data_IF_661051143580
#
_entry.id   IF_661051143580
#
_cell.length_a   1.000
_cell.length_b   1.000
_cell.length_c   1.000
_cell.angle_alpha   90.00
_cell.angle_beta   90.00
_cell.angle_gamma   90.00
#
_symmetry.space_group_name_H-M   'P 1'
#
loop_
_entity.id
_entity.type
_entity.pdbx_description
1 polymer ?
#
# COMPACT_ATOMS: atom_id res chain seq x y z
N UNK A 1 3.79 48.58 -22.71
CA UNK A 1 2.98 47.31 -22.69
C UNK A 1 3.12 45.80 -21.95
N UNK A 2 2.99 45.78 -21.09
CA UNK A 2 2.94 44.40 -20.78
C UNK A 2 3.08 43.20 -21.68
N UNK A 3 4.23 42.48 -21.84
CA UNK A 3 4.29 41.32 -22.73
C UNK A 3 3.04 40.18 -22.10
N UNK A 4 1.80 40.09 -22.72
CA UNK A 4 0.77 38.89 -22.30
C UNK A 4 1.13 37.26 -22.16
N UNK A 5 2.24 36.98 -22.62
CA UNK A 5 3.10 36.25 -22.14
C UNK A 5 3.53 35.56 -20.23
N UNK A 6 2.94 37.01 -19.97
CA UNK A 6 3.52 37.27 -18.42
C UNK A 6 2.39 37.00 -17.03
N UNK A 7 1.27 36.92 -17.87
CA UNK A 7 0.11 37.05 -17.10
C UNK A 7 -0.36 35.98 -16.07
N UNK A 8 -0.19 35.93 -15.28
CA UNK A 8 -0.42 35.10 -13.67
C UNK A 8 -2.31 34.32 -13.61
N UNK A 9 -2.75 33.71 -14.24
CA UNK A 9 -3.65 33.33 -14.13
C UNK A 9 -4.43 32.24 -12.65
N UNK A 10 -4.38 32.53 -11.40
CA UNK A 10 -3.81 31.87 -10.03
C UNK A 10 -5.42 30.83 -10.02
N UNK A 11 -6.54 30.83 -10.56
CA UNK A 11 -7.72 30.20 -10.41
C UNK A 11 -7.58 29.44 -11.59
N UNK A 12 -6.99 29.36 -13.14
CA UNK A 12 -6.67 28.33 -13.84
C UNK A 12 -5.67 27.36 -13.51
N UNK A 13 -5.01 28.07 -12.69
CA UNK A 13 -3.85 27.21 -12.25
C UNK A 13 -4.53 26.34 -10.93
N UNK A 14 -5.02 26.72 -10.06
CA UNK A 14 -5.75 26.10 -8.94
C UNK A 14 -6.32 25.53 -9.62
N UNK A 15 -7.44 25.24 -10.53
CA UNK A 15 -7.79 24.09 -10.92
C UNK A 15 -7.90 23.26 -11.59
N UNK A 16 -6.22 23.66 -12.58
CA UNK A 16 -5.52 22.64 -13.37
C UNK A 16 -4.88 21.64 -11.95
N UNK A 17 -4.40 22.20 -11.14
CA UNK A 17 -3.22 21.42 -9.80
C UNK A 17 -4.76 20.69 -9.51
N UNK A 18 -6.05 20.67 -9.09
CA UNK A 18 -7.37 19.99 -8.58
C UNK A 18 -7.15 18.68 -9.82
N UNK A 19 -7.41 18.90 -10.73
CA UNK A 19 -7.52 17.85 -11.49
C UNK A 19 -6.21 16.94 -12.07
N UNK A 20 -5.19 17.81 -12.24
CA UNK A 20 -3.96 17.02 -11.77
C UNK A 20 -3.48 15.73 -10.90
N UNK A 21 -3.92 16.51 -9.53
CA UNK A 21 -3.84 15.80 -8.42
C UNK A 21 -4.70 14.99 -8.16
N UNK A 22 -6.04 15.15 -8.76
CA UNK A 22 -7.27 13.67 -9.18
C UNK A 22 -6.63 12.32 -10.11
N UNK A 23 -6.21 13.13 -11.04
CA UNK A 23 -5.72 11.96 -12.18
C UNK A 23 -4.34 11.40 -11.37
N UNK A 24 -3.59 11.79 -10.80
CA UNK A 24 -2.56 11.01 -10.04
C UNK A 24 -3.01 10.02 -8.79
N UNK A 25 -3.81 10.78 -8.40
CA UNK A 25 -3.85 9.79 -7.39
C UNK A 25 -4.57 8.59 -7.62
N UNK A 26 -5.79 9.04 -8.52
CA UNK A 26 -6.48 8.29 -8.70
C UNK A 26 -6.21 6.83 -10.09
N UNK A 27 -5.09 7.30 -10.58
CA UNK A 27 -3.71 6.23 -11.23
C UNK A 27 -3.28 5.30 -10.06
N UNK A 28 -2.72 6.16 -8.93
CA UNK A 28 -2.00 5.81 -8.04
C UNK A 28 -3.19 5.00 -6.78
N UNK A 29 -4.18 5.39 -6.75
CA UNK A 29 -4.99 4.32 -6.16
C UNK A 29 -5.46 3.19 -7.12
N UNK A 30 -5.19 3.14 -7.83
CA UNK A 30 -5.64 2.05 -8.74
C UNK A 30 -4.48 0.75 -8.81
N UNK A 31 -3.22 1.78 -8.69
CA UNK A 31 -2.42 0.69 -8.26
C UNK A 31 -2.00 0.32 -7.11
N UNK A 32 -2.85 0.81 -6.13
CA UNK A 32 -2.74 0.60 -4.28
C UNK A 32 -3.66 -0.37 -4.25
N UNK A 33 -4.90 -0.47 -5.00
CA UNK A 33 -6.20 -1.91 -5.43
C UNK A 33 -4.82 -3.05 -5.62
N UNK A 34 -4.14 -3.30 -7.15
CA UNK A 34 -3.47 -3.92 -7.51
C UNK A 34 -2.00 -4.63 -6.52
N UNK A 35 -1.64 -3.80 -5.94
CA UNK A 35 -0.14 -3.92 -5.62
C UNK A 35 -0.27 -5.26 -4.41
N UNK A 36 0.51 -6.11 -4.24
CA UNK A 36 0.58 -7.20 -3.00
C UNK A 36 0.43 -6.89 -1.99
N UNK A 37 -0.06 -6.98 -0.54
CA UNK A 37 0.05 -7.03 0.71
C UNK A 37 1.68 -6.47 1.20
N UNK A 38 2.05 -6.16 1.81
CA UNK A 38 3.26 -5.34 2.14
C UNK A 38 4.53 -6.62 2.10
N UNK A 39 3.83 -7.69 3.43
CA UNK A 39 4.74 -8.78 3.62
C UNK A 39 5.06 -9.64 2.43
N UNK A 40 4.28 -9.86 1.31
CA UNK A 40 4.62 -10.01 0.01
C UNK A 40 5.69 -9.47 -0.62
N UNK A 41 5.20 -7.71 -0.93
CA UNK A 41 6.11 -6.98 -2.02
C UNK A 41 7.13 -6.68 -1.51
N UNK A 42 7.14 -6.70 -0.26
CA UNK A 42 9.06 -6.10 0.14
C UNK A 42 9.51 -7.83 0.49
N UNK A 43 9.15 -9.09 0.77
CA UNK A 43 9.46 -9.84 0.45
C UNK A 43 10.29 -10.25 -0.69
N UNK A 44 9.21 -10.10 -2.44
CA UNK A 44 8.97 -10.61 -3.63
C UNK A 44 9.80 -9.46 -4.33
N UNK A 45 10.14 -8.45 -3.20
CA UNK A 45 10.58 -6.73 -4.33
C UNK A 45 10.27 -7.13 -5.04
N UNK A 46 8.63 -6.87 -4.68
CA UNK A 46 7.66 -6.09 -5.81
C UNK A 46 8.01 -5.11 -6.78
N UNK A 47 8.10 -4.68 -7.91
CA UNK A 47 7.45 -3.15 -8.77
C UNK A 47 6.60 -3.46 -9.48
N UNK A 48 6.12 -2.36 -9.88
CA UNK A 48 5.37 -2.12 -11.16
C UNK A 48 5.61 -1.02 -11.95
N UNK A 49 5.94 -1.17 -13.18
CA UNK A 49 6.42 0.24 -13.85
C UNK A 49 7.35 0.55 -13.88
N UNK A 50 8.76 0.04 -13.47
CA UNK A 50 9.96 0.58 -12.58
C UNK A 50 9.94 0.93 -10.98
N UNK A 51 8.53 1.12 -9.98
CA UNK A 51 8.19 1.99 -9.06
C UNK A 51 8.00 0.77 -8.19
N UNK A 52 9.02 1.03 -6.92
CA UNK A 52 8.55 -0.06 -5.65
C UNK A 52 7.01 0.16 -5.10
N UNK A 53 6.50 -0.87 -4.49
CA UNK A 53 5.01 -0.73 -3.63
C UNK A 53 5.20 0.55 -2.65
N UNK A 54 5.89 1.57 -1.89
CA UNK A 54 6.56 2.49 -1.39
C UNK A 54 6.32 3.96 -2.53
N UNK A 55 7.07 3.98 -3.47
CA UNK A 55 7.43 4.40 -4.17
C UNK A 55 6.01 4.93 -5.32
N UNK A 56 5.22 4.00 -5.13
CA UNK A 56 3.80 4.32 -5.36
C UNK A 56 2.92 4.99 -4.15
N UNK A 57 3.23 4.23 -2.98
CA UNK A 57 2.18 4.83 -2.09
C UNK A 57 2.79 6.56 -2.02
N UNK A 58 4.09 6.95 -2.02
CA UNK A 58 4.60 7.99 -1.77
C UNK A 58 4.01 9.05 -3.13
N UNK A 59 3.75 8.73 -4.17
CA UNK A 59 3.01 9.24 -4.84
C UNK A 59 1.40 9.69 -5.02
N UNK A 60 0.64 8.51 -4.51
CA UNK A 60 -0.47 8.59 -3.81
C UNK A 60 -0.52 9.98 -2.79
N UNK A 61 0.48 9.95 -1.76
CA UNK A 61 0.21 10.61 -0.69
C UNK A 61 0.52 12.15 -0.77
N UNK A 62 1.67 12.75 -1.77
CA UNK A 62 2.15 13.55 -2.21
C UNK A 62 0.95 14.19 -3.12
N UNK A 63 0.31 13.68 -4.37
CA UNK A 63 -0.35 14.36 -5.01
C UNK A 63 -2.13 14.32 -4.13
N UNK A 64 -2.10 13.48 -3.46
CA UNK A 64 -3.35 13.50 -2.53
C UNK A 64 -3.30 15.01 -1.50
N UNK A 65 -2.02 15.38 -0.97
CA UNK A 65 -1.58 16.92 -0.15
C UNK A 65 -1.88 17.81 -1.20
N UNK A 66 -1.40 17.32 -2.84
CA UNK A 66 -1.52 18.16 -3.86
C UNK A 66 -2.75 18.77 -3.99
N UNK A 67 -4.28 17.87 -3.96
CA UNK A 67 -5.25 17.70 -4.24
C UNK A 67 -6.00 18.51 -3.32
N UNK A 68 -5.78 18.52 -2.23
CA UNK A 68 -6.41 19.02 -0.67
C UNK A 68 -5.89 20.41 -0.75
N UNK A 69 -4.91 20.69 -0.86
CA UNK A 69 -4.14 22.44 -0.47
C UNK A 69 -4.82 22.71 -2.28
N UNK A 70 -5.11 22.16 -3.27
CA UNK A 70 -5.53 22.93 -4.34
C UNK A 70 -6.77 22.99 -4.30
N UNK A 71 -7.57 22.00 -3.65
CA UNK A 71 -8.57 21.84 -3.84
C UNK A 71 -9.55 23.35 -2.14
N UNK A 72 -8.68 23.30 -1.32
CA UNK A 72 -9.13 24.66 0.11
C UNK A 72 -8.86 25.67 -0.96
N UNK A 73 -7.80 25.71 -1.93
CA UNK A 73 -7.21 27.11 -2.75
C UNK A 73 -8.78 27.30 -3.21
N UNK A 74 -9.24 26.18 -4.25
CA UNK A 74 -10.44 26.53 -5.27
C UNK A 74 -11.52 26.97 -4.53
N UNK A 75 -11.78 26.03 -3.26
CA UNK A 75 -12.71 25.90 -2.72
C UNK A 75 -12.89 27.99 -2.06
N UNK A 76 -11.77 28.35 -2.24
CA UNK A 76 -11.86 29.86 -1.40
C UNK A 76 -12.58 30.81 -2.57
N UNK A 77 -11.44 30.11 -4.17
CA UNK A 77 -11.72 31.34 -4.80
C UNK A 77 -13.29 31.07 -5.66
N UNK A 78 -13.50 30.11 -5.48
CA UNK A 78 -15.40 29.96 -5.59
C UNK A 78 -16.16 29.51 -4.54
N UNK A 79 -16.06 30.48 -3.58
CA UNK A 79 -16.70 30.37 -2.79
C UNK A 79 -18.35 30.89 -2.80
N UNK A 80 -18.45 32.05 -3.85
CA UNK A 80 -19.47 32.51 -4.15
C UNK A 80 -20.68 31.82 -5.15
N UNK A 81 -20.25 30.96 -5.52
CA UNK A 81 -20.47 29.61 -6.44
C UNK A 81 -20.90 28.61 -5.66
N UNK A 82 -19.87 28.36 -4.62
CA UNK A 82 -20.44 27.33 -3.93
C UNK A 82 -21.67 27.55 -2.92
N UNK A 83 -22.01 28.87 -2.17
CA UNK A 83 -22.71 29.24 -1.24
C UNK A 83 -23.97 29.24 -2.04
N UNK A 84 -24.08 29.65 -3.30
CA UNK A 84 -24.92 29.35 -4.31
C UNK A 84 -25.90 28.10 -4.42
N UNK A 85 -25.15 27.13 -4.53
CA UNK A 85 -25.17 25.44 -4.48
C UNK A 85 -25.57 25.73 -3.02
N UNK A 86 -25.51 25.54 -2.36
CA UNK A 86 -25.78 25.21 -0.95
C UNK A 86 -26.73 26.30 -0.39
N UNK A 87 -27.02 27.00 -0.81
CA UNK A 87 -27.92 28.47 -0.29
C UNK A 87 -28.49 28.96 -1.16
N UNK A 88 -30.29 28.83 -2.00
CA UNK A 88 -31.04 29.51 -2.19
C UNK A 88 -32.50 29.46 -1.45
N UNK A 89 -32.79 30.10 -0.52
CA UNK A 89 -34.21 30.47 -0.66
C UNK A 89 -34.14 31.81 -1.32
N UNK A 90 -34.60 31.97 -3.01
CA UNK A 90 -35.31 33.07 -3.83
C UNK A 90 -35.84 32.65 -4.09
N UNK A 91 -37.03 33.43 -4.27
CA UNK A 91 -38.44 33.64 -4.97
C UNK A 91 -38.97 32.61 -5.96
N UNK A 92 -38.46 31.42 -6.40
CA UNK A 92 -38.78 30.59 -7.29
C UNK A 92 -38.69 28.88 -6.40
N UNK A 93 -38.34 28.70 -5.37
CA UNK A 93 -38.16 27.60 -4.79
C UNK A 93 -36.86 26.65 -4.94
N UNK A 94 -37.35 25.31 -4.61
CA UNK A 94 -35.94 24.39 -4.11
C UNK A 94 -35.09 23.78 -5.15
N UNK A 95 -33.84 24.74 -5.62
CA UNK A 95 -33.31 24.59 -6.86
C UNK A 95 -32.89 22.79 -6.54
N UNK A 96 -31.84 23.26 -5.87
CA UNK A 96 -30.41 21.97 -5.67
C UNK A 96 -30.62 21.02 -4.02
N UNK A 97 -31.57 21.17 -3.16
CA UNK A 97 -31.70 20.76 -1.85
C UNK A 97 -31.69 18.88 -1.58
N UNK A 98 -32.49 18.43 -3.29
CA UNK A 98 -32.61 17.01 -3.37
C UNK A 98 -31.31 16.55 -4.29
N UNK A 99 -30.54 17.13 -4.67
CA UNK A 99 -28.70 16.86 -4.62
C UNK A 99 -27.84 16.88 -3.84
N UNK A 100 -28.34 17.66 -3.08
CA UNK A 100 -27.81 18.01 -1.06
C UNK A 100 -28.56 16.78 -0.71
N UNK A 101 -29.62 16.48 -0.56
CA UNK A 101 -29.52 15.46 0.06
C UNK A 101 -29.43 14.34 0.12
N UNK A 102 -29.12 13.81 -1.68
CA UNK A 102 -28.76 12.35 -2.22
C UNK A 102 -27.41 12.85 -2.24
N UNK A 103 -26.40 13.44 -2.14
CA UNK A 103 -24.92 13.32 -2.22
C UNK A 103 -24.42 13.24 -0.19
N UNK A 104 -25.47 13.86 0.42
CA UNK A 104 -25.23 13.09 1.70
C UNK A 104 -25.26 11.97 2.21
N UNK A 105 -26.89 10.86 1.58
CA UNK A 105 -27.04 10.30 1.77
C UNK A 105 -26.25 8.63 0.92
N UNK A 106 -25.83 9.20 -0.33
CA UNK A 106 -24.76 8.46 -1.08
C UNK A 106 -23.50 8.68 -0.04
N UNK A 107 -22.66 9.62 0.37
CA UNK A 107 -21.72 9.33 1.26
C UNK A 107 -21.86 9.13 2.66
N UNK A 108 -22.74 9.09 3.30
CA UNK A 108 -23.15 8.27 4.39
C UNK A 108 -23.29 6.63 3.88
N UNK A 109 -23.91 6.42 2.82
CA UNK A 109 -23.60 4.91 2.19
C UNK A 109 -22.84 4.45 2.43
N UNK A 110 -21.66 4.90 1.56
CA UNK A 110 -20.38 4.55 1.09
C UNK A 110 -19.68 4.71 2.58
N UNK A 111 -19.44 5.36 3.83
CA UNK A 111 -19.00 5.39 4.66
C UNK A 111 -19.49 4.02 5.77
N UNK A 112 -20.92 4.11 5.49
CA UNK A 112 -21.36 2.97 6.48
C UNK A 112 -20.94 1.33 5.95
N UNK A 113 -21.30 1.53 4.78
CA UNK A 113 -20.60 0.18 4.26
C UNK A 113 -19.31 0.09 3.83
N UNK A 114 -18.53 0.89 4.11
CA UNK A 114 -16.93 0.78 4.61
C UNK A 114 -16.09 -0.05 5.78
N UNK A 115 -17.58 0.58 6.88
CA UNK A 115 -17.03 0.57 7.87
C UNK A 115 -17.95 -1.31 8.33
N UNK A 116 -19.41 -1.58 8.38
CA UNK A 116 -20.04 -2.41 8.71
C UNK A 116 -19.81 -3.72 7.45
N UNK A 117 -19.17 -3.21 6.09
CA UNK A 117 -18.98 -4.12 5.01
C UNK A 117 -20.38 -4.51 4.46
N UNK A 118 -20.91 -3.91 3.74
CA UNK A 118 -22.78 -4.15 3.70
C UNK A 118 -22.73 -3.97 2.20
N UNK A 119 -22.98 -5.26 1.25
CA UNK A 119 -23.44 -5.18 0.20
C UNK A 119 -24.57 -4.37 -0.37
N UNK A 120 -23.97 -4.00 -1.88
CA UNK A 120 -22.81 -4.60 -2.93
C UNK A 120 -21.71 -3.81 -2.71
N UNK A 121 -21.60 -2.68 -1.87
CA UNK A 121 -20.28 -1.80 -2.22
C UNK A 121 -19.20 -2.85 -1.08
N UNK A 122 -19.39 -3.39 -0.55
CA UNK A 122 -18.56 -4.11 0.10
C UNK A 122 -17.66 -6.04 -0.98
N UNK A 123 -18.10 -5.98 -1.11
CA UNK A 123 -17.87 -7.11 -3.02
C UNK A 123 -16.64 -6.36 -3.79
N UNK A 124 -16.55 -4.85 -3.76
CA UNK A 124 -15.53 -3.87 -3.81
C UNK A 124 -13.79 -4.07 -3.13
N UNK A 125 -14.51 -4.69 -1.79
CA UNK A 125 -13.41 -4.75 -0.61
C UNK A 125 -12.98 -6.46 -0.75
N UNK A 126 -13.71 -7.20 -1.03
CA UNK A 126 -13.56 -8.56 -1.19
C UNK A 126 -13.07 -8.90 -2.54
N UNK A 127 -13.21 -8.23 -3.92
CA UNK A 127 -11.90 -8.44 -4.62
C UNK A 127 -10.70 -7.33 -4.42
N UNK A 128 -10.66 -6.57 -3.62
CA UNK A 128 -9.58 -6.12 -3.34
C UNK A 128 -8.65 -7.01 -2.88
N UNK A 129 -9.11 -8.14 -1.42
CA UNK A 129 -8.60 -8.82 -1.12
C UNK A 129 -8.06 -10.21 -1.70
N UNK A 130 -8.66 -10.36 -2.50
CA UNK A 130 -9.07 -11.59 -3.00
C UNK A 130 -7.77 -11.22 -4.29
N UNK A 131 -7.80 -9.98 -5.29
CA UNK A 131 -6.60 -9.51 -6.23
C UNK A 131 -5.29 -9.41 -5.39
N UNK A 132 -4.93 -9.11 -4.07
CA UNK A 132 -4.05 -9.34 -3.07
C UNK A 132 -3.50 -10.48 -2.86
N UNK A 133 -4.39 -11.25 -2.64
CA UNK A 133 -4.30 -12.56 -2.37
C UNK A 133 -3.56 -13.37 -3.78
N UNK A 134 -3.83 -13.36 -5.22
CA UNK A 134 -3.39 -13.78 -5.98
C UNK A 134 -2.08 -13.85 -6.49
N UNK A 135 -1.09 -12.93 -5.58
CA UNK A 135 0.13 -12.08 -5.84
C UNK A 135 1.05 -13.64 -5.04
N UNK A 136 0.24 -14.62 -4.11
CA UNK A 136 0.71 -15.30 -3.39
C UNK A 136 0.70 -16.81 -4.39
N UNK A 137 1.35 -17.25 -5.71
CA UNK A 137 1.52 -18.56 -6.20
C UNK A 137 2.06 -19.45 -5.28
N UNK A 138 2.61 -19.45 -4.83
CA UNK A 138 3.74 -20.73 -3.66
C UNK A 138 3.88 -20.20 -2.46
N UNK A 139 4.20 -21.15 -1.65
CA UNK A 139 4.27 -20.80 0.15
C UNK A 139 5.25 -20.01 0.46
N UNK A 140 6.38 -20.29 -0.54
CA UNK A 140 7.65 -19.30 -0.69
C UNK A 140 7.14 -17.95 -0.73
N UNK A 141 6.27 -17.31 -1.54
CA UNK A 141 6.20 -16.43 -1.59
C UNK A 141 5.53 -15.54 -0.32
N UNK A 142 5.04 -16.44 0.54
CA UNK A 142 4.84 -15.71 2.05
C UNK A 142 6.43 -15.69 2.43
N UNK A 143 7.14 -14.63 3.39
CA UNK A 143 7.97 -14.56 4.30
C UNK A 143 7.69 -15.65 5.70
N UNK A 144 9.09 -16.40 6.13
CA UNK A 144 8.63 -16.92 7.23
C UNK A 144 7.89 -16.44 8.70
N UNK A 145 8.02 -15.15 8.59
CA UNK A 145 7.66 -14.22 9.69
C UNK A 145 7.02 -13.01 9.03
N UNK A 146 6.99 -11.90 10.00
CA UNK A 146 6.69 -10.46 9.35
C UNK A 146 8.15 -9.23 9.18
N UNK A 147 8.70 -8.87 8.46
CA UNK A 147 9.41 -8.03 8.36
C UNK A 147 10.93 -8.73 8.07
N UNK A 148 10.79 -9.99 7.86
CA UNK A 148 11.85 -11.16 7.78
C UNK A 148 13.17 -10.26 6.49
N UNK A 149 12.74 -9.83 5.50
CA UNK A 149 13.77 -9.04 4.83
C UNK A 149 14.73 -8.06 5.35
N UNK A 150 14.18 -7.34 6.97
CA UNK A 150 14.90 -6.54 7.28
C UNK A 150 15.67 -7.08 8.46
N UNK A 151 15.72 -8.15 8.38
CA UNK A 151 16.58 -8.65 9.77
C UNK A 151 18.26 -9.15 8.74
N UNK A 152 18.76 -9.16 9.96
CA UNK A 152 20.58 -9.65 9.34
C UNK A 152 20.49 -11.08 9.29
N UNK A 153 21.35 -11.31 8.79
CA UNK A 153 21.15 -12.95 7.82
C UNK A 153 21.72 -13.79 9.00
N UNK A 154 22.28 -13.39 10.23
CA UNK A 154 22.33 -14.04 11.48
C UNK A 154 21.22 -14.08 12.47
N UNK A 155 20.68 -12.79 12.59
CA UNK A 155 19.25 -13.38 13.06
C UNK A 155 18.12 -14.10 12.84
N UNK A 156 18.11 -13.40 11.15
CA UNK A 156 17.32 -14.72 9.93
C UNK A 156 17.58 -15.99 10.61
N UNK A 157 18.58 -16.87 10.25
CA UNK A 157 18.91 -17.38 10.27
C UNK A 157 18.64 -18.58 11.32
N UNK A 158 19.25 -17.59 12.70
CA UNK A 158 18.71 -18.17 14.06
C UNK A 158 17.10 -18.35 14.69
N UNK A 159 16.08 -17.31 13.79
CA UNK A 159 14.61 -17.42 13.66
C UNK A 159 13.82 -18.35 12.90
N UNK A 160 15.36 -18.95 11.97
CA UNK A 160 14.71 -20.01 10.68
C UNK A 160 15.30 -21.48 11.38
N UNK A 161 15.93 -21.75 12.20
CA UNK A 161 16.74 -23.05 12.77
C UNK A 161 17.42 -23.69 11.61
N UNK A 162 18.62 -22.44 10.90
CA UNK A 162 19.39 -22.75 10.15
C UNK A 162 20.98 -22.38 10.53
N UNK A 163 21.73 -23.10 10.51
CA UNK A 163 23.13 -22.72 10.83
C UNK A 163 23.94 -21.76 10.20
N UNK A 164 24.26 -21.05 10.80
CA UNK A 164 24.76 -19.34 10.33
C UNK A 164 25.68 -19.81 9.27
N UNK A 165 26.76 -21.12 9.77
CA UNK A 165 28.06 -21.12 9.34
C UNK A 165 27.56 -21.71 7.44
N UNK A 166 26.68 -23.09 7.56
CA UNK A 166 25.92 -23.85 6.55
C UNK A 166 25.26 -22.55 5.84
N UNK A 167 24.56 -21.40 6.18
CA UNK A 167 23.95 -20.57 5.26
C UNK A 167 24.85 -19.72 4.65
N UNK A 168 26.06 -19.09 5.29
CA UNK A 168 26.94 -18.46 4.36
C UNK A 168 27.83 -18.91 3.55
N UNK A 169 28.27 -20.37 3.85
CA UNK A 169 28.59 -20.83 3.07
C UNK A 169 28.08 -21.37 1.38
N UNK A 170 26.80 -22.08 1.78
CA UNK A 170 25.81 -22.06 0.93
C UNK A 170 26.04 -20.69 -0.25
N UNK A 171 25.35 -19.63 0.39
CA UNK A 171 25.41 -18.25 -0.40
C UNK A 171 26.69 -18.01 -1.12
N UNK A 172 27.77 -18.21 -0.54
CA UNK A 172 29.21 -18.22 -1.38
C UNK A 172 29.36 -18.70 -2.34
N UNK A 173 28.99 -20.21 -2.17
CA UNK A 173 28.72 -21.18 -3.33
C UNK A 173 28.00 -20.54 -4.22
N UNK A 174 27.23 -19.88 -4.30
CA UNK A 174 26.17 -19.22 -4.94
C UNK A 174 27.03 -17.95 -5.62
N UNK A 175 28.18 -17.14 -5.42
CA UNK A 175 29.11 -16.34 -5.76
C UNK A 175 27.92 -15.36 -5.64
N UNK A 176 27.50 -14.94 -4.50
CA UNK A 176 26.84 -14.03 -4.09
C UNK A 176 27.73 -12.59 -3.45
N UNK A 177 27.64 -11.69 -4.16
CA UNK A 177 28.66 -10.78 -3.53
C UNK A 177 27.59 -10.27 -1.75
N UNK A 178 28.81 -9.94 -0.73
CA UNK A 178 28.39 -9.03 0.29
C UNK A 178 27.82 -9.53 1.05
N UNK A 179 27.81 -10.85 1.06
CA UNK A 179 27.21 -11.82 2.38
C UNK A 179 27.98 -11.86 3.29
N UNK A 180 27.32 -10.82 4.28
CA UNK A 180 28.08 -10.84 5.95
C UNK A 180 26.35 -10.88 6.77
N UNK A 181 27.17 -11.48 7.96
CA UNK A 181 26.19 -11.92 8.49
C UNK A 181 25.58 -11.13 10.06
N UNK A 182 25.99 -9.95 9.61
CA UNK A 182 25.47 -8.76 10.29
C UNK A 182 24.03 -7.95 9.53
N UNK A 183 24.52 -7.73 8.09
CA UNK A 183 23.60 -7.07 7.19
C UNK A 183 22.56 -7.90 6.68
N UNK A 184 21.56 -7.00 6.53
CA UNK A 184 19.89 -7.28 6.20
C UNK A 184 19.68 -8.41 5.39
N UNK A 185 18.92 -9.04 5.33
CA UNK A 185 18.48 -10.11 4.05
C UNK A 185 18.48 -8.99 2.61
N UNK A 186 17.37 -8.27 2.52
CA UNK A 186 16.60 -6.94 1.74
C UNK A 186 18.20 -6.33 0.97
N UNK A 187 19.47 -6.13 1.98
CA UNK A 187 20.31 -5.42 1.47
C UNK A 187 21.58 -6.49 0.37
N UNK A 188 21.29 -7.40 1.20
CA UNK A 188 22.50 -8.90 0.16
C UNK A 188 21.32 -9.56 -0.88
N UNK A 189 20.33 -9.43 -0.86
CA UNK A 189 19.62 -9.45 -1.86
C UNK A 189 19.53 -8.84 -3.29
N UNK A 190 19.42 -7.44 -2.64
CA UNK A 190 19.68 -5.89 -3.61
C UNK A 190 21.22 -5.56 -4.35
N UNK A 191 22.03 -6.30 -3.76
CA UNK A 191 23.69 -6.07 -3.95
C UNK A 191 23.76 -7.21 -5.21
N UNK A 192 22.94 -8.14 -5.44
CA UNK A 192 23.09 -8.87 -6.27
C UNK A 192 21.80 -9.36 -7.49
N UNK A 193 20.94 -8.30 -7.53
CA UNK A 193 19.65 -7.98 -7.95
C UNK A 193 18.73 -9.28 -8.41
N UNK A 194 18.34 -9.41 -6.82
CA UNK A 194 17.68 -10.47 -6.30
C UNK A 194 16.56 -9.80 -5.50
N UNK A 195 16.04 -10.76 -4.53
CA UNK A 195 14.86 -10.54 -3.81
C UNK A 195 15.21 -11.41 -2.33
N UNK A 196 15.00 -10.89 -1.35
CA UNK A 196 15.03 -11.88 -0.39
C UNK A 196 14.10 -13.13 -0.08
N UNK A 197 12.94 -13.52 -0.76
CA UNK A 197 12.39 -14.76 -1.12
C UNK A 197 13.76 -15.55 -1.58
N UNK A 198 14.27 -15.15 -2.88
CA UNK A 198 15.19 -15.90 -3.71
C UNK A 198 16.38 -16.62 -2.88
N UNK A 199 16.78 -15.05 -1.96
CA UNK A 199 17.91 -15.84 -1.43
C UNK A 199 17.47 -16.84 -0.13
N UNK A 200 16.38 -17.26 0.47
CA UNK A 200 15.62 -17.58 0.98
C UNK A 200 15.81 -19.14 0.75
N UNK A 201 14.74 -19.11 -0.78
CA UNK A 201 15.05 -20.33 -1.01
C UNK A 201 16.27 -21.25 -1.53
N UNK A 202 17.70 -20.70 -1.05
CA UNK A 202 18.76 -21.09 -1.68
C UNK A 202 19.32 -21.76 -0.46
N UNK A 203 18.37 -21.59 0.82
CA UNK A 203 18.91 -21.53 2.48
C UNK A 203 17.61 -22.86 3.00
N UNK A 204 16.62 -22.87 2.58
CA UNK A 204 15.55 -23.48 2.75
C UNK A 204 15.64 -25.39 3.05
N UNK A 205 17.02 -25.37 2.10
CA UNK A 205 17.18 -27.04 2.26
C UNK A 205 17.35 -27.62 3.83
N UNK A 206 18.60 -26.04 4.44
CA UNK A 206 19.04 -25.65 5.58
C UNK A 206 18.43 -25.82 6.96
N UNK A 207 16.86 -25.67 6.75
CA UNK A 207 16.08 -25.50 7.73
C UNK A 207 16.20 -26.58 8.44
N UNK A 208 16.87 -26.55 9.34
CA UNK A 208 16.23 -27.95 10.63
C UNK A 208 14.82 -27.99 10.61
N UNK A 209 14.16 -29.39 10.38
CA UNK A 209 12.88 -29.52 10.84
C UNK A 209 12.47 -29.09 11.92
N UNK A 210 11.70 -28.62 12.60
CA UNK A 210 10.92 -28.92 13.87
C UNK A 210 11.63 -30.21 14.89
N UNK A 211 12.28 -30.29 15.65
CA UNK A 211 11.42 -31.55 16.60
C UNK A 211 10.29 -31.40 17.13
N UNK A 212 9.72 -32.23 16.95
CA UNK A 212 8.17 -32.20 17.92
C UNK A 212 8.32 -31.95 19.70
N UNK A 213 8.01 -31.22 19.89
CA UNK A 213 8.72 -30.60 21.38
C UNK A 213 6.99 -31.68 21.69
N UNK A 214 7.65 -32.83 22.07
CA UNK A 214 6.06 -33.66 23.18
C UNK A 214 5.92 -32.64 24.06
N UNK A 215 4.92 -31.56 23.94
CA UNK A 215 4.91 -30.98 25.24
C UNK A 215 3.56 -31.73 25.60
N UNK A 216 3.66 -32.56 26.73
CA UNK A 216 2.57 -33.29 26.89
C UNK A 216 0.83 -31.75 27.12
N UNK A 217 0.35 -32.20 26.05
CA UNK A 217 -1.53 -30.93 26.21
C UNK A 217 -2.12 -31.42 27.73
N UNK A 218 -1.86 -30.46 28.75
CA UNK A 218 -2.75 -30.08 29.68
C UNK A 218 -3.68 -29.06 29.57
N UNK A 219 -4.69 -30.05 29.26
CA UNK A 219 -5.93 -29.13 29.00
C UNK A 219 -6.36 -29.31 30.95
N UNK A 220 -6.54 -27.80 30.55
CA UNK A 220 -7.63 -26.92 31.87
C UNK A 220 -8.52 -26.35 31.19
N UNK A 221 -9.63 -27.55 31.90
CA UNK A 221 -10.89 -27.53 31.32
C UNK A 221 -11.15 -25.86 31.98
N UNK A 222 -11.88 -24.90 30.99
CA UNK A 222 -12.33 -23.35 31.31
C UNK A 222 -13.79 -23.85 31.92
N UNK A 223 -13.94 -23.41 33.44
CA UNK A 223 -15.17 -23.48 33.73
C UNK A 223 -15.91 -22.76 33.52
N UNK A 224 -17.25 -22.94 32.95
CA UNK A 224 -18.60 -22.43 32.74
C UNK A 224 -18.95 -21.16 33.49
#
# INVERSE_FOLDING_TARGET
MADPSTRWYPRSLTSLSVMAGFLIMSLSGVVAFVNPQGRIAFWTDWSMLGLTKEQWGDIHILSSLLFVVAGVIHIYYNWRPLMNYLGQKVASGRKHQREIAVTILLSLVIVASAIWKIPPLSYLLDLNAYVKELWVVHKDYEPPFGHAELLSLKVFCQKTNIPLEAAVTALKEKRLIGVDPGRPLRDIAHANGTSPMMLYRHLKSLEAQPQPTAVPVVYTAETV
#
